data_IF_200409451473
#
_entry.id   IF_200409451473
#
_cell.length_a   1.000
_cell.length_b   1.000
_cell.length_c   1.000
_cell.angle_alpha   90.00
_cell.angle_beta   90.00
_cell.angle_gamma   90.00
#
_symmetry.space_group_name_H-M   'P 1'
#
loop_
_entity.id
_entity.type
_entity.pdbx_description
1 polymer ?
#
# COMPACT_ATOMS: atom_id res chain seq x y z
N UNK A 1 -29.24 23.18 20.79
CA UNK A 1 -28.08 22.52 21.10
C UNK A 1 -28.26 21.13 20.45
N UNK A 2 -27.05 20.87 19.92
CA UNK A 2 -26.78 19.31 19.34
C UNK A 2 -26.31 18.50 20.71
N UNK A 3 -26.57 17.44 20.90
CA UNK A 3 -26.67 16.20 21.81
C UNK A 3 -25.27 15.70 22.17
N UNK A 4 -24.52 15.78 20.81
CA UNK A 4 -23.89 14.77 20.33
C UNK A 4 -23.29 15.71 19.74
N UNK A 5 -21.23 15.64 19.78
CA UNK A 5 -20.55 16.57 18.80
C UNK A 5 -19.75 14.93 17.89
N UNK A 6 -20.13 14.69 16.59
CA UNK A 6 -19.32 13.72 15.95
C UNK A 6 -17.68 14.00 15.06
N UNK A 7 -16.60 14.41 15.17
CA UNK A 7 -15.31 14.96 14.43
C UNK A 7 -15.10 14.45 13.66
N UNK A 8 -14.73 14.04 12.45
CA UNK A 8 -14.09 13.26 11.35
C UNK A 8 -13.01 13.62 10.88
N UNK A 9 -11.98 13.19 9.77
CA UNK A 9 -11.25 13.62 9.29
C UNK A 9 -11.70 14.17 7.93
N UNK A 10 -12.92 13.97 6.93
CA UNK A 10 -13.16 14.40 5.93
C UNK A 10 -14.35 15.05 5.99
N UNK A 11 -14.55 16.09 4.98
CA UNK A 11 -15.60 16.94 4.28
C UNK A 11 -16.95 15.58 4.08
N UNK A 12 -16.20 14.98 3.03
CA UNK A 12 -17.02 13.71 2.46
C UNK A 12 -17.58 12.57 3.55
N UNK A 13 -17.07 12.22 4.10
CA UNK A 13 -16.97 11.30 5.37
C UNK A 13 -18.02 12.41 6.52
N UNK A 14 -18.18 13.52 6.69
CA UNK A 14 -19.21 14.02 7.29
C UNK A 14 -20.12 14.42 6.90
N UNK A 15 -20.50 14.67 5.84
CA UNK A 15 -21.91 14.55 5.23
C UNK A 15 -22.50 13.38 4.82
N UNK A 16 -21.52 12.18 4.92
CA UNK A 16 -22.33 10.61 4.50
C UNK A 16 -23.03 10.21 6.48
N UNK A 17 -21.79 10.19 7.11
CA UNK A 17 -22.34 10.31 8.42
C UNK A 17 -23.43 11.25 8.74
N UNK A 18 -23.64 12.07 8.38
CA UNK A 18 -24.78 12.97 9.05
C UNK A 18 -25.99 12.82 8.62
N UNK A 19 -25.98 12.08 7.48
CA UNK A 19 -27.39 11.50 6.95
C UNK A 19 -27.92 10.36 7.57
N UNK A 20 -26.73 9.46 8.13
CA UNK A 20 -27.26 8.05 9.45
C UNK A 20 -27.54 8.52 10.75
N UNK A 21 -26.99 9.68 10.98
CA UNK A 21 -27.05 10.10 12.92
C UNK A 21 -28.41 10.52 12.81
N UNK A 22 -28.64 11.49 12.51
CA UNK A 22 -30.28 12.49 12.43
C UNK A 22 -29.66 13.43 13.05
N UNK A 23 -31.23 14.57 13.53
CA UNK A 23 -31.05 15.71 13.58
C UNK A 23 -30.15 16.43 14.64
N UNK A 24 -30.36 15.28 15.82
CA UNK A 24 -29.52 15.69 16.88
C UNK A 24 -28.00 15.65 17.73
N UNK A 25 -27.15 15.00 16.11
CA UNK A 25 -26.54 14.89 16.43
C UNK A 25 -25.61 15.91 15.06
N UNK A 26 -24.11 16.66 15.71
CA UNK A 26 -23.48 17.44 14.57
C UNK A 26 -22.18 16.81 14.45
N UNK A 27 -22.68 16.84 12.75
CA UNK A 27 -20.97 16.01 12.57
C UNK A 27 -19.91 17.07 11.56
N UNK A 28 -18.94 17.31 12.11
CA UNK A 28 -17.65 18.10 11.72
C UNK A 28 -16.61 17.46 11.24
N UNK A 29 -16.50 18.35 10.06
CA UNK A 29 -14.62 17.36 9.58
C UNK A 29 -13.42 18.48 10.02
N UNK A 30 -12.52 17.84 10.84
CA UNK A 30 -11.13 18.15 11.13
C UNK A 30 -10.71 18.50 9.75
N UNK A 31 -10.75 18.13 8.58
CA UNK A 31 -9.82 18.42 7.35
C UNK A 31 -8.39 18.22 7.61
N UNK A 32 -8.25 16.62 8.11
CA UNK A 32 -6.97 16.02 8.30
C UNK A 32 -6.37 16.93 10.01
N UNK A 33 -5.23 16.92 9.80
CA UNK A 33 -4.46 16.86 11.08
C UNK A 33 -4.67 18.60 11.72
N UNK A 34 -4.54 18.76 12.90
CA UNK A 34 -4.83 20.73 13.08
C UNK A 34 -3.74 20.76 13.96
N UNK A 35 -3.23 19.81 14.54
CA UNK A 35 -1.32 20.35 14.98
C UNK A 35 -0.60 19.44 14.68
N UNK A 36 0.91 20.06 14.00
CA UNK A 36 1.95 19.24 13.35
C UNK A 36 3.21 20.18 14.21
N UNK A 37 4.54 19.39 13.67
CA UNK A 37 5.60 20.32 14.12
C UNK A 37 5.80 21.35 13.16
N UNK A 38 6.46 22.56 13.95
CA UNK A 38 6.78 23.70 13.59
C UNK A 38 7.75 23.51 11.88
N UNK A 39 7.29 24.29 10.88
CA UNK A 39 7.92 24.15 9.66
C UNK A 39 9.29 24.86 9.62
N UNK A 40 9.59 25.52 10.12
CA UNK A 40 10.86 26.41 10.22
C UNK A 40 11.86 25.88 11.15
N UNK A 41 11.45 24.97 11.95
CA UNK A 41 12.94 24.86 13.07
C UNK A 41 12.33 23.33 13.47
N UNK A 42 13.54 22.69 13.83
CA UNK A 42 13.49 21.01 13.82
C UNK A 42 12.14 20.58 14.55
N UNK A 43 11.73 21.30 15.99
CA UNK A 43 10.58 21.18 16.48
C UNK A 43 10.91 19.83 17.17
N UNK A 44 11.76 19.34 17.82
CA UNK A 44 11.65 18.04 18.20
C UNK A 44 12.99 18.38 19.48
N UNK A 45 13.18 18.07 20.81
CA UNK A 45 13.77 17.78 21.63
C UNK A 45 15.03 16.67 21.14
N UNK A 46 16.46 16.94 20.30
CA UNK A 46 17.33 15.70 20.42
C UNK A 46 18.13 14.65 22.00
N UNK A 47 17.39 14.93 22.86
CA UNK A 47 17.90 14.68 24.25
C UNK A 47 16.64 13.39 24.44
N UNK A 48 15.88 13.94 24.22
CA UNK A 48 14.87 13.00 24.85
C UNK A 48 13.40 12.90 23.45
N UNK A 49 13.64 13.15 22.61
CA UNK A 49 13.20 12.85 21.15
C UNK A 49 11.45 13.24 21.41
N UNK A 50 11.39 14.12 22.48
CA UNK A 50 9.66 14.77 22.22
C UNK A 50 9.18 15.74 21.34
N UNK A 51 8.10 16.04 20.74
CA UNK A 51 7.97 17.09 20.01
C UNK A 51 7.09 17.92 20.12
N UNK A 52 7.40 19.02 20.13
CA UNK A 52 7.08 20.13 20.10
C UNK A 52 5.84 20.63 19.12
N UNK A 53 4.63 19.89 19.25
CA UNK A 53 3.49 20.36 18.35
C UNK A 53 3.06 21.82 18.16
N UNK A 54 2.85 22.22 17.43
CA UNK A 54 1.72 23.52 17.21
C UNK A 54 0.61 23.51 16.37
N UNK A 55 -0.35 24.48 16.51
CA UNK A 55 -1.56 24.73 15.95
C UNK A 55 -0.86 25.13 14.16
N UNK A 56 -1.95 24.18 13.56
CA UNK A 56 -0.99 24.53 11.90
C UNK A 56 -1.99 26.01 11.64
N UNK A 57 -0.68 27.15 11.06
CA UNK A 57 -1.48 28.10 10.43
C UNK A 57 -2.44 27.90 9.56
N UNK A 58 -3.19 28.87 10.00
CA UNK A 58 -4.42 28.96 9.23
C UNK A 58 -5.99 28.29 9.72
N UNK A 59 -5.63 27.28 10.80
CA UNK A 59 -6.67 26.59 11.56
C UNK A 59 -7.29 27.26 12.26
N UNK A 60 -6.61 28.23 12.95
CA UNK A 60 -7.05 28.97 14.44
C UNK A 60 -8.73 29.04 14.69
N UNK A 61 -9.34 29.74 13.43
CA UNK A 61 -10.66 30.03 13.75
C UNK A 61 -11.23 28.78 13.63
N UNK A 62 -11.06 27.90 12.95
CA UNK A 62 -11.82 26.53 12.53
C UNK A 62 -11.74 26.19 14.34
N UNK A 63 -10.57 25.90 15.03
CA UNK A 63 -10.24 25.18 16.37
C UNK A 63 -11.15 26.34 17.15
N UNK A 64 -10.97 27.19 17.30
CA UNK A 64 -12.11 28.55 18.18
C UNK A 64 -13.48 27.70 18.10
N UNK A 65 -14.18 27.71 17.08
CA UNK A 65 -15.31 26.99 16.69
C UNK A 65 -15.60 25.99 17.22
N UNK A 66 -14.92 24.68 17.02
CA UNK A 66 -14.89 23.37 17.15
C UNK A 66 -14.91 23.31 19.00
N UNK A 67 -13.85 24.56 19.33
CA UNK A 67 -14.02 24.37 20.82
C UNK A 67 -15.37 24.64 21.44
N UNK A 68 -16.32 25.77 21.03
CA UNK A 68 -17.52 25.88 21.42
C UNK A 68 -18.52 25.33 20.79
N UNK A 69 -18.10 24.37 19.84
CA UNK A 69 -19.12 23.28 19.52
C UNK A 69 -18.90 22.30 20.55
N UNK A 70 -17.71 21.65 20.85
CA UNK A 70 -17.58 20.44 21.98
C UNK A 70 -17.45 21.50 23.46
N UNK A 71 -17.45 22.71 23.80
CA UNK A 71 -18.36 22.94 24.92
C UNK A 71 -20.21 22.74 25.03
N UNK A 72 -20.46 23.18 23.82
CA UNK A 72 -22.00 22.91 23.87
C UNK A 72 -22.82 21.46 23.80
N UNK A 73 -21.71 20.81 23.54
CA UNK A 73 -22.43 18.88 23.42
C UNK A 73 -22.33 18.19 24.76
N UNK A 74 -22.86 17.54 24.77
CA UNK A 74 -23.11 16.73 25.92
C UNK A 74 -22.06 15.44 25.92
N UNK A 75 -21.97 15.53 24.68
CA UNK A 75 -21.02 14.11 24.32
C UNK A 75 -20.34 14.57 22.87
N UNK A 76 -18.66 13.92 22.85
CA UNK A 76 -17.79 14.38 21.62
C UNK A 76 -16.99 13.55 21.51
N UNK A 77 -17.75 12.71 20.63
CA UNK A 77 -17.12 11.61 19.64
C UNK A 77 -15.92 11.80 18.48
N UNK A 78 -14.67 11.20 18.68
CA UNK A 78 -13.45 11.24 17.70
C UNK A 78 -13.66 10.37 16.53
N UNK A 79 -14.16 10.38 15.24
CA UNK A 79 -14.32 9.16 14.73
C UNK A 79 -13.34 9.13 13.48
N UNK A 80 -12.68 9.15 13.69
CA UNK A 80 -11.75 8.87 12.50
C UNK A 80 -11.04 8.13 12.10
N UNK A 81 -10.50 7.96 11.04
CA UNK A 81 -10.41 6.26 10.50
C UNK A 81 -9.33 5.32 11.84
N UNK A 82 -9.50 4.33 11.13
CA UNK A 82 -9.04 2.95 12.08
C UNK A 82 -7.80 2.67 11.86
N UNK A 83 -6.88 3.84 11.58
CA UNK A 83 -5.41 3.39 11.17
C UNK A 83 -4.46 4.20 12.20
N UNK A 84 -3.39 4.75 12.47
CA UNK A 84 -2.30 5.35 13.37
C UNK A 84 -2.62 6.63 12.94
N UNK A 85 -3.00 6.90 12.03
CA UNK A 85 -3.10 8.72 11.56
C UNK A 85 -4.10 8.55 11.89
N UNK A 86 -5.56 8.59 11.72
CA UNK A 86 -6.54 8.55 12.77
C UNK A 86 -6.61 8.70 13.82
N UNK A 87 -5.76 7.71 14.58
CA UNK A 87 -5.62 7.96 16.16
C UNK A 87 -4.95 9.09 16.71
N UNK A 88 -3.66 8.87 16.05
CA UNK A 88 -3.07 10.55 16.25
C UNK A 88 -3.43 11.75 16.20
N UNK A 89 -4.42 11.86 14.98
CA UNK A 89 -5.89 13.08 15.05
C UNK A 89 -6.44 13.06 16.42
N UNK A 90 -6.96 11.64 16.40
CA UNK A 90 -8.27 11.87 17.68
C UNK A 90 -7.27 12.41 18.87
N UNK A 91 -6.23 11.72 18.95
CA UNK A 91 -5.29 12.23 20.19
C UNK A 91 -5.14 14.07 19.69
N UNK A 92 -4.66 14.43 19.11
CA UNK A 92 -4.65 16.18 18.81
C UNK A 92 -6.16 16.16 18.77
N UNK A 93 -6.81 16.15 18.18
CA UNK A 93 -8.03 16.57 18.46
C UNK A 93 -8.72 16.83 20.04
N UNK A 94 -8.18 16.01 20.78
CA UNK A 94 -8.79 15.26 22.29
C UNK A 94 -7.47 16.39 22.92
N UNK A 95 -6.66 16.82 22.76
CA UNK A 95 -5.71 17.42 23.49
C UNK A 95 -6.19 19.01 23.05
N UNK A 96 -6.30 19.31 22.23
CA UNK A 96 -7.11 20.56 21.42
C UNK A 96 -8.42 21.16 22.25
N UNK A 97 -8.96 19.81 22.52
CA UNK A 97 -10.62 19.95 23.12
C UNK A 97 -10.63 19.81 24.90
N UNK A 98 -9.39 19.77 25.15
CA UNK A 98 -9.30 19.28 26.49
C UNK A 98 -10.17 17.63 27.24
N UNK A 99 -10.33 17.17 26.10
CA UNK A 99 -11.05 15.76 26.67
C UNK A 99 -9.77 14.62 27.51
N UNK A 100 -10.24 14.34 27.85
CA UNK A 100 -9.30 13.38 29.04
C UNK A 100 -8.59 11.55 28.31
N UNK A 101 -7.64 12.00 28.01
CA UNK A 101 -7.52 10.56 27.54
C UNK A 101 -8.10 9.08 27.72
N UNK A 102 -8.46 9.07 29.17
CA UNK A 102 -9.15 8.01 29.59
C UNK A 102 -10.30 7.82 29.22
N UNK A 103 -11.23 9.12 28.77
CA UNK A 103 -12.84 9.09 28.38
C UNK A 103 -12.62 7.99 27.32
N UNK A 104 -14.13 7.72 27.23
CA UNK A 104 -14.57 6.40 26.20
C UNK A 104 -15.31 8.00 24.79
N UNK A 105 -14.27 8.66 23.85
CA UNK A 105 -14.77 9.40 22.86
C UNK A 105 -14.69 8.77 21.33
N UNK A 106 -13.53 8.43 21.65
CA UNK A 106 -12.90 7.49 20.29
C UNK A 106 -13.83 5.93 19.42
N UNK A 107 -14.18 6.83 18.02
CA UNK A 107 -15.15 5.80 17.65
C UNK A 107 -14.36 5.29 16.52
N UNK A 108 -14.60 4.27 16.28
CA UNK A 108 -14.14 3.30 14.92
C UNK A 108 -15.06 2.68 14.04
N UNK A 109 -15.12 2.73 12.44
CA UNK A 109 -15.64 1.77 11.99
C UNK A 109 -14.97 1.94 10.48
N UNK A 110 -14.94 0.28 10.01
CA UNK A 110 -14.15 -0.12 8.83
C UNK A 110 -15.23 0.38 7.59
N UNK A 111 -16.18 0.96 7.82
CA UNK A 111 -17.06 0.41 6.74
C UNK A 111 -17.44 2.31 7.21
N UNK A 112 -18.58 2.78 5.93
CA UNK A 112 -19.04 3.95 5.93
C UNK A 112 -21.00 3.17 5.46
N UNK A 113 -21.41 2.33 6.47
CA UNK A 113 -22.75 2.44 6.56
C UNK A 113 -23.75 2.68 7.62
N UNK A 114 -24.65 2.63 7.32
CA UNK A 114 -25.34 3.39 8.31
C UNK A 114 -25.86 2.36 9.86
N UNK A 115 -25.50 1.28 10.09
CA UNK A 115 -25.76 0.85 10.55
C UNK A 115 -24.17 0.14 11.61
N UNK A 116 -23.07 0.46 10.89
CA UNK A 116 -21.49 0.30 11.29
C UNK A 116 -21.48 1.49 11.90
N UNK A 117 -21.70 2.73 11.37
CA UNK A 117 -21.87 4.33 12.34
C UNK A 117 -22.21 3.96 13.79
N UNK A 118 -23.41 4.00 13.69
CA UNK A 118 -24.65 3.68 14.25
C UNK A 118 -24.44 2.33 15.50
N UNK A 119 -23.80 1.72 15.30
CA UNK A 119 -23.00 0.44 16.46
C UNK A 119 -21.42 1.30 16.79
N UNK A 120 -21.16 1.60 15.90
CA UNK A 120 -19.49 2.29 16.80
C UNK A 120 -19.65 3.15 17.80
N UNK A 121 -21.00 3.99 17.19
CA UNK A 121 -21.16 5.48 18.91
C UNK A 121 -21.88 4.94 19.51
N UNK A 122 -22.33 3.29 19.83
CA UNK A 122 -23.01 3.18 20.98
C UNK A 122 -21.92 2.56 21.57
N UNK A 123 -20.84 2.28 21.39
CA UNK A 123 -19.91 1.28 21.58
C UNK A 123 -18.21 1.50 21.40
N UNK A 124 -18.49 3.32 22.12
CA UNK A 124 -17.01 3.89 22.04
C UNK A 124 -15.81 3.49 22.99
N UNK A 125 -14.91 3.93 22.63
CA UNK A 125 -13.55 3.17 23.01
C UNK A 125 -12.88 4.21 23.63
N UNK A 126 -11.75 3.81 24.33
CA UNK A 126 -10.50 5.00 24.37
C UNK A 126 -9.13 5.31 23.32
N UNK A 127 -8.73 6.38 23.07
CA UNK A 127 -7.76 6.71 22.25
C UNK A 127 -6.46 5.65 22.87
N UNK A 128 -5.81 4.72 21.30
CA UNK A 128 -5.27 3.76 21.72
C UNK A 128 -3.53 4.55 21.68
N UNK A 129 -3.28 4.80 22.68
CA UNK A 129 -2.02 5.29 22.71
C UNK A 129 -0.70 4.72 22.09
N UNK A 130 -0.79 3.03 21.98
CA UNK A 130 0.40 2.46 21.18
C UNK A 130 0.61 2.85 20.08
N UNK A 131 -1.21 3.01 19.21
CA UNK A 131 -0.64 3.58 18.32
C UNK A 131 -0.59 4.73 17.47
N UNK A 132 -0.71 5.80 19.24
CA UNK A 132 -0.55 7.38 18.55
C UNK A 132 0.87 7.41 18.81
N UNK A 133 1.72 6.69 19.57
CA UNK A 133 2.94 6.78 19.93
C UNK A 133 3.85 6.61 18.98
N UNK A 134 3.28 5.06 17.70
CA UNK A 134 3.73 4.58 16.95
C UNK A 134 3.62 5.93 15.59
N UNK A 135 2.59 6.41 15.48
CA UNK A 135 2.30 7.57 14.73
C UNK A 135 3.89 8.54 14.88
N UNK A 136 3.83 9.47 16.39
CA UNK A 136 4.65 9.89 16.37
C UNK A 136 6.22 9.85 16.23
N UNK A 137 6.41 8.53 17.24
CA UNK A 137 7.42 7.95 17.09
C UNK A 137 7.84 7.88 15.16
N UNK A 138 6.94 7.89 14.30
CA UNK A 138 7.24 7.56 12.97
C UNK A 138 7.68 9.47 12.50
N UNK A 139 7.00 10.32 12.91
CA UNK A 139 6.89 11.53 12.33
C UNK A 139 8.01 12.32 12.67
N UNK A 140 8.27 12.30 14.36
CA UNK A 140 9.64 12.50 14.96
C UNK A 140 10.95 11.97 13.87
N UNK A 141 10.82 10.51 13.60
CA UNK A 141 11.86 9.92 12.62
C UNK A 141 11.82 10.33 11.00
N UNK A 142 10.94 10.82 10.31
CA UNK A 142 10.74 11.26 9.40
C UNK A 142 11.12 12.87 9.56
N UNK A 143 10.70 13.66 10.38
CA UNK A 143 11.36 15.02 10.60
C UNK A 143 13.48 14.87 10.93
N UNK A 144 13.41 14.27 11.75
CA UNK A 144 15.16 14.05 12.30
C UNK A 144 15.41 13.63 11.05
N UNK A 145 15.04 12.58 10.33
CA UNK A 145 16.04 12.55 8.91
C UNK A 145 15.81 13.27 7.75
N UNK A 146 14.99 13.95 7.49
CA UNK A 146 14.91 15.01 6.53
C UNK A 146 15.26 16.13 6.80
N UNK A 147 15.12 16.73 8.46
CA UNK A 147 16.30 17.87 8.72
C UNK A 147 17.59 17.98 8.61
N UNK A 148 17.85 16.83 9.03
CA UNK A 148 19.42 16.58 9.50
C UNK A 148 20.05 16.11 7.98
N UNK A 149 19.30 15.12 7.15
CA UNK A 149 20.39 14.70 5.64
C UNK A 149 20.06 15.52 4.47
N UNK A 150 18.97 15.93 4.57
CA UNK A 150 18.79 17.08 3.35
C UNK A 150 19.72 18.16 3.10
N UNK A 151 20.29 18.88 4.61
CA UNK A 151 21.14 19.82 4.11
C UNK A 151 22.20 19.26 3.73
N UNK A 152 22.87 17.82 4.06
CA UNK A 152 23.88 17.59 3.67
C UNK A 152 23.89 17.02 1.96
N UNK A 153 22.92 16.56 1.70
CA UNK A 153 22.28 16.26 -0.21
C UNK A 153 22.51 17.78 -0.87
N UNK A 154 22.07 19.03 -0.26
CA UNK A 154 22.46 20.34 -0.63
C UNK A 154 23.80 20.74 -0.78
N UNK A 155 24.81 20.59 0.30
CA UNK A 155 26.05 20.80 0.03
C UNK A 155 26.85 19.91 -0.68
N UNK A 156 26.73 18.64 -0.79
CA UNK A 156 27.18 17.71 -1.42
C UNK A 156 26.75 17.31 -2.91
N UNK A 157 25.34 17.70 -2.88
CA UNK A 157 25.06 17.34 -4.52
C UNK A 157 24.69 18.36 -5.09
N UNK A 158 23.05 18.81 -4.58
CA UNK A 158 22.65 19.79 -5.44
C UNK A 158 21.58 20.16 -4.33
N UNK A 159 21.21 21.80 -4.56
CA UNK A 159 20.56 22.24 -3.85
C UNK A 159 18.35 22.21 -4.38
N UNK A 160 17.83 21.84 -3.32
CA UNK A 160 16.18 21.43 -3.26
C UNK A 160 15.88 19.97 -3.13
N UNK A 161 17.15 19.33 -3.29
CA UNK A 161 17.14 17.73 -3.65
C UNK A 161 16.69 17.53 -1.78
N UNK A 162 15.89 16.30 -1.38
CA UNK A 162 15.54 15.95 -0.02
C UNK A 162 15.46 14.66 0.42
N UNK A 163 15.77 13.98 1.63
CA UNK A 163 16.49 12.99 2.11
C UNK A 163 15.06 12.87 2.76
N UNK A 164 14.85 11.58 2.42
CA UNK A 164 13.38 10.79 3.22
C UNK A 164 13.11 9.04 3.45
N UNK A 165 12.90 8.71 4.83
CA UNK A 165 12.91 7.66 4.75
C UNK A 165 12.36 6.37 3.74
N UNK A 166 10.72 6.87 3.40
CA UNK A 166 10.15 5.84 1.89
C UNK A 166 11.26 6.54 0.60
N UNK A 167 11.74 7.69 0.55
CA UNK A 167 12.05 7.67 -0.79
C UNK A 167 13.63 7.58 -0.74
N UNK A 168 14.17 7.88 -0.48
CA UNK A 168 15.55 6.82 -0.10
C UNK A 168 15.93 5.39 -0.06
N UNK A 169 14.71 4.54 0.36
CA UNK A 169 14.69 3.06 -0.06
C UNK A 169 14.09 2.71 -1.60
N UNK A 170 12.81 3.94 -1.85
CA UNK A 170 12.18 3.75 -3.20
C UNK A 170 14.06 3.75 -4.13
N UNK A 171 14.44 5.04 -3.85
CA UNK A 171 15.14 5.44 -4.79
C UNK A 171 16.39 3.97 -5.25
N UNK A 172 16.96 3.02 -4.04
CA UNK A 172 17.91 2.30 -3.74
C UNK A 172 17.19 1.15 -4.23
N UNK A 173 16.36 0.78 -4.41
CA UNK A 173 15.94 -0.33 -4.77
C UNK A 173 15.36 -0.11 -6.48
N UNK A 174 15.24 0.93 -6.93
CA UNK A 174 15.83 1.54 -8.36
C UNK A 174 16.97 1.06 -9.13
N UNK A 175 17.84 1.74 -8.07
CA UNK A 175 19.39 1.51 -8.44
C UNK A 175 19.97 -0.03 -8.32
N UNK A 176 19.25 -0.73 -7.16
CA UNK A 176 19.80 -2.19 -6.80
C UNK A 176 19.44 -2.64 -8.49
N UNK A 177 18.33 -2.52 -8.62
CA UNK A 177 17.83 -3.15 -10.21
C UNK A 177 18.54 -3.01 -11.49
N UNK A 178 18.98 -1.55 -11.61
CA UNK A 178 19.48 -1.06 -12.65
C UNK A 178 20.68 -1.98 -12.67
N UNK A 179 21.38 -1.92 -11.42
CA UNK A 179 22.76 -2.48 -11.57
C UNK A 179 22.87 -3.94 -12.02
N UNK A 180 21.64 -4.15 -11.59
CA UNK A 180 21.44 -6.28 -12.04
C UNK A 180 21.44 -6.09 -13.68
N UNK A 181 20.52 -5.17 -14.08
CA UNK A 181 20.04 -5.42 -15.48
C UNK A 181 22.17 -4.89 -16.41
N UNK A 182 22.34 -3.74 -15.21
CA UNK A 182 23.62 -3.62 -16.35
C UNK A 182 24.72 -4.58 -15.95
N UNK A 183 25.04 -5.43 -15.17
CA UNK A 183 25.69 -6.49 -14.71
C UNK A 183 24.84 -7.84 -15.40
N UNK A 184 23.86 -7.66 -16.53
CA UNK A 184 23.30 -8.89 -16.98
C UNK A 184 24.10 -9.42 -18.14
N UNK A 185 25.18 -10.79 -18.30
CA UNK A 185 25.59 -10.97 -19.11
C UNK A 185 24.62 -11.87 -20.07
N UNK A 186 24.11 -11.49 -21.50
CA UNK A 186 23.39 -12.58 -22.13
C UNK A 186 23.86 -13.01 -22.64
N UNK A 187 23.20 -14.72 -22.43
CA UNK A 187 24.20 -16.34 -22.80
C UNK A 187 23.04 -16.59 -23.48
N UNK A 188 23.71 -17.19 -24.60
CA UNK A 188 22.64 -17.65 -26.16
C UNK A 188 22.65 -19.14 -25.33
N UNK A 189 21.32 -19.42 -25.97
CA UNK A 189 21.02 -21.09 -25.98
C UNK A 189 20.21 -21.30 -27.02
N UNK A 190 19.59 -22.99 -27.48
CA UNK A 190 19.27 -23.28 -28.27
C UNK A 190 18.27 -24.35 -27.48
N UNK A 191 16.97 -24.39 -28.42
CA UNK A 191 16.10 -25.78 -28.27
C UNK A 191 15.61 -26.51 -29.52
N UNK A 192 16.12 -27.49 -29.20
CA UNK A 192 15.63 -28.20 -30.64
C UNK A 192 14.09 -28.81 -30.41
N UNK A 193 13.09 -28.85 -30.98
CA UNK A 193 11.89 -29.45 -31.50
C UNK A 193 11.89 -30.11 -32.21
N UNK A 194 11.14 -31.50 -32.17
CA UNK A 194 11.00 -32.40 -33.38
C UNK A 194 9.57 -32.42 -33.28
N UNK A 195 8.58 -32.51 -34.62
CA UNK A 195 7.73 -32.76 -34.96
C UNK A 195 7.32 -34.47 -35.27
N UNK A 196 7.01 -34.49 -34.78
CA UNK A 196 6.60 -36.65 -34.43
C UNK A 196 5.05 -36.89 -34.64
N UNK A 197 5.21 -38.24 -35.84
CA UNK A 197 3.73 -38.60 -35.86
C UNK A 197 3.67 -39.81 -35.56
N UNK A 198 2.67 -40.59 -35.17
CA UNK A 198 1.76 -41.99 -35.12
C UNK A 198 1.61 -42.47 -35.99
N UNK A 199 1.67 -43.64 -36.45
CA UNK A 199 1.55 -44.43 -37.53
C UNK A 199 -0.03 -44.20 -38.05
N UNK A 200 -0.54 -44.92 -36.91
CA UNK A 200 -2.22 -44.93 -36.49
C UNK A 200 -2.48 -44.74 -35.01
N UNK A 201 -3.84 -43.57 -34.72
CA UNK A 201 -3.94 -42.86 -35.75
C UNK A 201 -3.10 -42.12 -36.25
N UNK A 202 -3.43 -41.37 -37.57
CA UNK A 202 -1.97 -40.45 -37.27
C UNK A 202 -2.12 -39.05 -36.68
N UNK A 203 -1.61 -38.58 -35.54
CA UNK A 203 -1.65 -38.15 -34.96
C UNK A 203 -0.19 -37.25 -34.71
N UNK A 204 0.27 -36.17 -35.06
CA UNK A 204 1.09 -35.17 -34.74
C UNK A 204 1.20 -34.81 -33.18
N UNK A 205 2.60 -34.11 -33.03
CA UNK A 205 3.13 -34.05 -31.39
C UNK A 205 4.07 -33.48 -31.19
N UNK A 206 4.73 -32.43 -30.70
CA UNK A 206 5.85 -31.34 -30.55
C UNK A 206 6.95 -32.53 -28.96
N UNK A 207 7.50 -32.74 -29.86
CA UNK A 207 8.76 -32.96 -28.74
C UNK A 207 9.99 -32.41 -28.36
N UNK A 208 10.26 -32.14 -27.44
CA UNK A 208 11.15 -31.17 -26.91
C UNK A 208 12.88 -31.84 -27.14
N UNK A 209 14.23 -32.00 -27.27
CA UNK A 209 14.79 -32.40 -27.10
C UNK A 209 15.44 -32.22 -25.94
N UNK A 210 15.70 -33.50 -24.83
CA UNK A 210 16.26 -32.78 -23.25
C UNK A 210 17.46 -32.94 -23.34
N UNK A 211 18.29 -34.06 -23.69
CA UNK A 211 19.42 -34.37 -23.48
C UNK A 211 19.97 -35.42 -24.12
N UNK A 212 21.04 -36.11 -23.47
CA UNK A 212 21.40 -37.56 -23.85
C UNK A 212 21.79 -38.42 -22.15
N UNK A 213 21.69 -39.63 -22.48
CA UNK A 213 21.50 -40.59 -21.15
C UNK A 213 21.25 -40.02 -20.10
N UNK A 214 20.27 -39.49 -20.25
CA UNK A 214 19.37 -39.03 -19.29
C UNK A 214 19.42 -38.12 -18.09
N UNK A 215 20.52 -36.98 -19.16
CA UNK A 215 21.06 -35.84 -18.50
C UNK A 215 20.63 -34.95 -19.44
N UNK A 216 20.27 -33.29 -19.00
CA UNK A 216 19.72 -32.66 -19.50
C UNK A 216 21.17 -31.92 -20.00
N UNK A 217 20.97 -31.37 -21.45
CA UNK A 217 21.53 -30.50 -22.03
C UNK A 217 21.64 -29.10 -22.27
N UNK A 218 22.16 -28.50 -21.54
CA UNK A 218 22.04 -27.36 -22.15
C UNK A 218 23.24 -26.71 -23.16
N UNK A 219 22.26 -26.59 -24.57
CA UNK A 219 23.08 -25.88 -25.37
C UNK A 219 23.18 -24.38 -26.04
N UNK A 220 24.58 -23.97 -26.25
CA UNK A 220 24.93 -22.89 -26.04
C UNK A 220 25.33 -22.41 -27.62
N UNK A 221 25.52 -23.07 -28.61
CA UNK A 221 26.57 -22.78 -29.73
C UNK A 221 25.45 -23.25 -31.35
N UNK A 222 25.21 -23.00 -32.23
CA UNK A 222 24.83 -23.84 -33.29
C UNK A 222 25.39 -24.71 -33.76
N UNK A 223 27.08 -24.85 -33.52
CA UNK A 223 27.50 -25.97 -33.95
C UNK A 223 27.76 -27.19 -32.78
N UNK A 224 26.99 -27.09 -31.72
CA UNK A 224 26.29 -28.15 -30.71
C UNK A 224 25.22 -28.52 -31.73
N UNK A 225 24.37 -27.39 -31.74
CA UNK A 225 22.63 -27.85 -32.80
C UNK A 225 23.30 -28.91 -33.65
N UNK A 226 24.10 -28.33 -34.92
CA UNK A 226 24.00 -29.00 -35.86
C UNK A 226 24.69 -30.68 -35.83
N UNK A 227 25.68 -30.70 -34.41
CA UNK A 227 25.88 -32.12 -34.14
C UNK A 227 25.14 -33.26 -33.81
N UNK A 228 24.17 -32.16 -32.93
CA UNK A 228 23.20 -33.10 -32.59
C UNK A 228 21.79 -33.01 -33.84
N UNK A 229 21.76 -32.53 -34.46
CA UNK A 229 20.58 -32.87 -35.95
C UNK A 229 21.61 -33.68 -36.90
N UNK A 230 22.36 -34.14 -36.82
CA UNK A 230 22.83 -34.62 -37.49
C UNK A 230 22.52 -36.20 -37.10
N UNK A 231 22.94 -36.55 -35.55
CA UNK A 231 22.55 -37.70 -34.79
C UNK A 231 20.64 -37.87 -34.82
N UNK A 232 20.05 -36.68 -34.94
CA UNK A 232 18.96 -36.84 -34.56
C UNK A 232 17.66 -37.52 -36.31
N UNK A 233 18.46 -36.90 -36.78
CA UNK A 233 17.92 -37.30 -38.48
C UNK A 233 18.07 -38.78 -38.79
N UNK A 234 19.22 -39.82 -38.33
CA UNK A 234 19.24 -40.62 -38.75
C UNK A 234 18.29 -42.18 -37.67
N UNK A 235 18.10 -41.12 -35.82
CA UNK A 235 17.60 -41.86 -35.00
C UNK A 235 16.24 -42.28 -35.59
N UNK A 236 16.04 -43.40 -35.03
CA UNK A 236 15.09 -44.48 -34.47
C UNK A 236 14.07 -43.26 -33.19
N UNK A 237 12.76 -43.11 -33.32
CA UNK A 237 12.00 -42.28 -32.46
C UNK A 237 11.35 -43.57 -31.86
N UNK A 238 10.78 -43.61 -30.63
CA UNK A 238 10.54 -44.56 -29.72
C UNK A 238 10.21 -44.09 -28.49
N UNK A 239 8.67 -44.34 -28.17
CA UNK A 239 8.40 -43.78 -26.78
C UNK A 239 8.89 -44.66 -25.73
N UNK A 240 9.27 -44.53 -25.27
CA UNK A 240 10.49 -45.41 -23.57
C UNK A 240 9.38 -45.52 -22.59
N UNK A 241 8.53 -44.15 -22.20
CA UNK A 241 7.93 -43.95 -21.28
C UNK A 241 6.39 -43.32 -20.80
N UNK A 242 5.64 -43.56 -20.29
CA UNK A 242 4.43 -42.90 -20.28
C UNK A 242 4.00 -42.33 -18.88
N UNK A 243 4.31 -41.33 -18.21
CA UNK A 243 3.88 -40.99 -16.91
C UNK A 243 2.57 -40.38 -17.13
N UNK A 244 1.83 -40.55 -16.93
CA UNK A 244 0.11 -39.78 -16.55
C UNK A 244 -0.10 -39.72 -15.17
N UNK A 245 -0.29 -38.55 -14.96
CA UNK A 245 -0.31 -37.34 -13.62
C UNK A 245 -1.61 -36.37 -14.09
N UNK A 246 -1.97 -36.20 -12.79
CA UNK A 246 -3.66 -35.51 -12.62
C UNK A 246 -2.58 -33.85 -12.15
N UNK A 247 -2.97 -32.85 -12.35
CA UNK A 247 -2.48 -31.58 -12.08
C UNK A 247 -4.11 -31.18 -11.97
N UNK A 248 -4.31 -30.77 -10.61
CA UNK A 248 -5.48 -30.11 -10.62
C UNK A 248 -5.04 -28.58 -10.13
N UNK A 249 -6.10 -27.51 -10.76
CA UNK A 249 -6.24 -26.45 -10.79
C UNK A 249 -6.91 -26.24 -10.10
N UNK A 250 -6.67 -24.95 -8.98
CA UNK A 250 -7.34 -24.55 -8.01
C UNK A 250 -7.86 -22.79 -8.76
N UNK A 251 -8.99 -22.16 -8.92
CA UNK A 251 -9.23 -20.97 -8.72
C UNK A 251 -8.18 -20.24 -8.36
N UNK A 252 -7.92 -18.54 -9.10
CA UNK A 252 -7.38 -18.01 -8.38
C UNK A 252 -8.15 -17.17 -7.26
N UNK A 253 -7.78 -16.84 -6.02
CA UNK A 253 -8.23 -15.92 -5.11
C UNK A 253 -9.34 -14.93 -5.85
N UNK A 254 -9.99 -14.36 -4.73
CA UNK A 254 -10.74 -13.04 -5.65
C UNK A 254 -9.67 -11.66 -5.48
N UNK A 255 -9.76 -10.64 -6.35
CA UNK A 255 -9.03 -9.80 -6.24
C UNK A 255 -8.80 -8.94 -4.96
N UNK A 256 -7.56 -8.87 -4.48
CA UNK A 256 -7.17 -7.37 -3.64
C UNK A 256 -6.96 -5.95 -4.31
N UNK A 257 -7.22 -5.18 -3.78
CA UNK A 257 -7.10 -3.85 -4.81
C UNK A 257 -6.23 -3.88 -5.34
N UNK A 258 -5.15 -3.85 -4.76
CA UNK A 258 -3.48 -3.96 -5.47
C UNK A 258 -3.59 -5.35 -7.07
N UNK A 259 -3.60 -6.30 -5.98
CA UNK A 259 -3.58 -7.50 -7.50
C UNK A 259 -4.92 -6.87 -8.59
N UNK A 260 -5.89 -6.54 -8.40
CA UNK A 260 -6.84 -5.78 -9.06
C UNK A 260 -6.09 -5.09 -10.20
N UNK A 261 -5.50 -3.77 -9.81
CA UNK A 261 -4.52 -2.84 -10.67
C UNK A 261 -3.50 -3.58 -11.29
N UNK A 262 -2.50 -4.64 -10.35
CA UNK A 262 -1.93 -5.24 -11.35
C UNK A 262 -2.30 -6.08 -12.65
N UNK A 263 -3.44 -6.94 -12.87
CA UNK A 263 -4.24 -7.53 -13.41
C UNK A 263 -4.67 -7.07 -14.67
N UNK A 264 -5.45 -5.79 -14.16
CA UNK A 264 -6.19 -4.18 -15.46
C UNK A 264 -4.64 -3.73 -15.81
N UNK A 265 -3.78 -3.40 -15.36
CA UNK A 265 -2.63 -2.95 -15.95
C UNK A 265 -2.37 -3.62 -16.94
N UNK A 266 -1.87 -5.21 -16.67
CA UNK A 266 -1.10 -6.12 -17.71
C UNK A 266 -1.84 -6.55 -18.77
N UNK A 267 -3.35 -6.54 -18.13
CA UNK A 267 -4.30 -7.07 -19.38
C UNK A 267 -5.41 -6.26 -20.17
N UNK A 268 -5.73 -5.15 -19.33
CA UNK A 268 -5.88 -4.06 -19.98
C UNK A 268 -5.34 -2.48 -20.53
N UNK A 269 -4.24 -2.47 -20.18
CA UNK A 269 -2.95 -1.57 -20.16
C UNK A 269 -4.04 0.18 -19.37
N UNK A 270 -4.74 -0.49 -18.26
CA UNK A 270 -5.18 0.55 -17.49
C UNK A 270 -4.28 1.13 -16.36
N UNK A 271 -4.21 2.38 -16.59
CA UNK A 271 -3.70 2.83 -15.68
C UNK A 271 -5.04 2.69 -14.05
N UNK A 272 -3.65 3.49 -12.69
CA UNK A 272 -4.39 2.63 -11.34
C UNK A 272 -6.17 3.74 -11.52
N UNK A 273 -5.83 4.77 -11.58
CA UNK A 273 -7.08 6.06 -11.57
C UNK A 273 -8.33 4.82 -12.87
N UNK A 274 -7.92 4.85 -13.75
CA UNK A 274 -9.04 3.67 -14.64
C UNK A 274 -9.82 2.90 -13.84
N UNK A 275 -8.72 2.43 -13.36
CA UNK A 275 -8.86 0.70 -12.59
C UNK A 275 -9.89 1.03 -11.78
N UNK A 276 -10.20 2.14 -10.89
CA UNK A 276 -10.79 2.41 -9.70
C UNK A 276 -11.72 3.08 -9.87
N UNK A 277 -11.72 4.00 -11.08
CA UNK A 277 -13.13 4.38 -11.78
C UNK A 277 -13.98 3.60 -12.32
N UNK A 278 -13.48 2.24 -12.97
CA UNK A 278 -14.50 1.07 -13.53
C UNK A 278 -15.02 0.04 -12.54
N UNK A 279 -14.10 -0.17 -11.52
CA UNK A 279 -14.11 -1.13 -10.37
C UNK A 279 -15.20 -0.54 -9.68
N UNK A 280 -15.16 0.97 -9.22
CA UNK A 280 -16.56 1.54 -8.15
C UNK A 280 -17.85 2.03 -9.24
N UNK A 281 -17.46 1.34 -10.47
CA UNK A 281 -19.09 1.43 -11.60
C UNK A 281 -19.64 0.16 -11.60
N UNK A 282 -19.22 -1.08 -10.74
CA UNK A 282 -19.07 -2.50 -11.19
C UNK A 282 -19.68 -2.65 -10.00
N UNK A 283 -19.41 -2.01 -8.60
CA UNK A 283 -19.70 -2.51 -7.39
C UNK A 283 -20.85 -1.11 -6.97
#
# INVERSE_FOLDING_TARGET
>A
MADKLVIVESPAKANTIKKFLGGSTKVVASMGHIRDLPKSKLGIDTKTFEPQYINIRGKGDFIKSLKKEAKDAKKVYLATDPDREGEAIAWHLANILGIDESKMCRVTFNEITKDAVKKAIQNPRKIDMDLTDAQQARRVLDRIVGYKISPVLWKKVQKGLSAGRVQSVAVKLVVDREEEIEKFIPEEYWNIYATLATKKPKKSFEAKFYGKNDKKLDIHSKEEVDKILDELEKAKYVVSEIKKGEKKRTPAPPFTTSTMQQEASRKLNFALRKTMQVAQRIV
#
